data_IF_122335391512
#
_entry.id   IF_122335391512
#
_cell.length_a   1.000
_cell.length_b   1.000
_cell.length_c   1.000
_cell.angle_alpha   90.00
_cell.angle_beta   90.00
_cell.angle_gamma   90.00
#
_symmetry.space_group_name_H-M   'P 1'
#
loop_
_entity.id
_entity.type
_entity.pdbx_description
1 polymer ?
#
# COMPACT_ATOMS: atom_id res chain seq x y z
N UNK A 1 -4.16 -5.84 29.06
CA UNK A 1 -5.07 -4.99 28.07
C UNK A 1 -4.06 -3.79 28.29
N UNK A 2 -3.16 -3.41 27.72
CA UNK A 2 -2.25 -1.95 27.97
C UNK A 2 -3.44 -1.07 26.85
N UNK A 3 -4.21 -0.35 28.21
CA UNK A 3 -5.67 0.77 27.95
C UNK A 3 -4.93 2.23 27.57
N UNK A 4 -3.54 2.70 27.41
CA UNK A 4 -2.55 3.89 27.32
C UNK A 4 -2.78 4.63 25.97
N UNK A 5 -3.68 5.57 26.26
CA UNK A 5 -4.22 6.62 25.08
C UNK A 5 -2.65 6.67 24.46
N UNK A 6 -3.19 6.66 23.15
CA UNK A 6 -1.52 7.21 22.13
C UNK A 6 -1.58 8.70 21.95
N UNK A 7 -0.21 9.38 22.34
CA UNK A 7 -0.03 10.70 22.39
C UNK A 7 0.17 11.46 21.37
N UNK A 8 0.30 12.44 21.46
CA UNK A 8 0.74 13.44 19.83
C UNK A 8 1.85 13.27 19.38
N UNK A 9 2.74 12.96 20.31
CA UNK A 9 3.79 12.98 20.11
C UNK A 9 4.63 11.25 19.14
N UNK A 10 3.58 10.31 20.03
CA UNK A 10 3.76 9.33 19.75
C UNK A 10 2.94 8.62 18.25
N UNK A 11 2.02 9.75 18.19
CA UNK A 11 1.54 9.42 16.67
C UNK A 11 2.46 10.15 15.49
N UNK A 12 3.11 11.23 16.13
CA UNK A 12 3.96 11.66 14.90
C UNK A 12 4.83 10.89 14.86
N UNK A 13 5.42 10.32 15.63
CA UNK A 13 6.67 9.34 15.33
C UNK A 13 5.89 8.13 14.25
N UNK A 14 4.86 7.92 14.67
CA UNK A 14 3.90 6.96 13.88
C UNK A 14 4.17 6.94 12.39
N UNK A 15 3.30 8.16 12.34
CA UNK A 15 3.31 9.08 10.90
C UNK A 15 4.74 9.03 9.98
N UNK A 16 5.75 9.55 10.62
CA UNK A 16 7.17 9.69 10.00
C UNK A 16 7.80 8.14 10.18
N UNK A 17 7.65 7.44 10.69
CA UNK A 17 7.79 5.73 10.85
C UNK A 17 7.35 5.19 8.91
N UNK A 18 6.46 5.77 9.09
CA UNK A 18 5.76 4.89 8.08
C UNK A 18 6.55 6.21 6.53
N UNK A 19 5.92 7.23 6.30
CA UNK A 19 6.55 7.58 5.50
C UNK A 19 8.24 8.07 4.88
N UNK A 20 9.09 7.18 6.14
CA UNK A 20 10.44 6.87 5.59
C UNK A 20 10.22 5.51 4.35
N UNK A 21 10.79 5.34 3.63
CA UNK A 21 11.13 4.31 2.52
C UNK A 21 11.83 3.17 3.03
N UNK A 22 12.78 3.37 3.83
CA UNK A 22 13.61 2.39 4.09
C UNK A 22 13.00 1.64 5.26
N UNK A 23 11.72 2.29 6.89
CA UNK A 23 10.91 1.40 7.49
C UNK A 23 10.68 0.28 7.14
N UNK A 24 10.48 -0.47 5.62
CA UNK A 24 9.58 -1.69 5.27
C UNK A 24 10.64 -2.83 5.06
N UNK A 25 11.69 -2.37 5.25
CA UNK A 25 12.72 -3.66 4.70
C UNK A 25 12.40 -4.71 6.52
N UNK A 26 12.16 -6.09 6.37
CA UNK A 26 11.92 -7.07 6.79
C UNK A 26 10.36 -7.05 7.44
N UNK A 27 9.46 -5.96 6.98
CA UNK A 27 7.97 -5.96 7.26
C UNK A 27 7.19 -7.21 6.42
N UNK A 28 6.51 -7.71 7.32
CA UNK A 28 5.68 -8.92 6.36
C UNK A 28 4.71 -8.15 5.94
N UNK A 29 3.96 -8.49 4.78
CA UNK A 29 3.17 -8.92 4.02
C UNK A 29 2.04 -9.67 4.97
N UNK A 30 0.90 -9.04 4.98
CA UNK A 30 -0.66 -9.32 6.08
C UNK A 30 -0.97 -10.89 5.33
N UNK A 31 -1.34 -12.01 6.10
CA UNK A 31 -1.45 -12.95 5.28
C UNK A 31 -3.28 -12.91 4.70
N UNK A 32 -3.78 -11.72 5.45
CA UNK A 32 -5.26 -11.69 5.13
C UNK A 32 -5.23 -10.17 5.13
N UNK A 33 -6.17 -9.63 4.37
CA UNK A 33 -6.61 -8.42 4.69
C UNK A 33 -8.29 -8.23 4.07
N UNK A 34 -9.22 -7.56 5.02
CA UNK A 34 -10.25 -7.06 4.54
C UNK A 34 -10.52 -5.89 3.90
N UNK A 35 -10.93 -6.28 2.67
CA UNK A 35 -11.14 -4.77 2.06
C UNK A 35 -12.79 -4.63 1.64
N UNK A 36 -13.45 -3.55 1.17
CA UNK A 36 -14.36 -3.66 0.96
C UNK A 36 -15.38 -4.87 0.17
N UNK A 37 -14.59 -5.15 -0.99
CA UNK A 37 -14.95 -6.64 -1.50
C UNK A 37 -14.71 -8.22 -0.98
N UNK A 38 -14.72 -8.04 0.26
CA UNK A 38 -14.45 -9.61 1.51
C UNK A 38 -13.15 -9.64 1.89
N UNK A 39 -12.74 -10.94 2.56
CA UNK A 39 -11.46 -10.62 3.14
C UNK A 39 -10.86 -11.63 2.16
N UNK A 40 -9.34 -11.11 1.73
CA UNK A 40 -8.42 -11.78 0.29
C UNK A 40 -7.36 -12.18 1.23
N UNK A 41 -6.66 -13.20 1.20
CA UNK A 41 -5.36 -13.99 0.78
C UNK A 41 -4.55 -13.34 0.69
N UNK A 42 -4.33 -12.02 0.97
CA UNK A 42 -3.33 -10.94 -0.16
C UNK A 42 -1.44 -11.61 0.05
N UNK A 43 -1.43 -12.01 1.10
CA UNK A 43 -0.03 -13.04 0.58
C UNK A 43 0.22 -13.87 -0.22
N UNK A 44 -0.62 -14.99 -0.28
CA UNK A 44 -0.54 -15.91 -1.39
C UNK A 44 -1.17 -15.25 -2.77
N UNK A 45 -2.09 -14.21 -2.78
CA UNK A 45 -2.22 -13.54 -3.93
C UNK A 45 -1.16 -12.60 -4.32
N UNK A 46 -0.63 -12.10 -3.71
CA UNK A 46 0.78 -11.39 -4.10
C UNK A 46 1.90 -12.67 -4.79
N UNK A 47 2.04 -13.40 -3.75
CA UNK A 47 2.88 -14.34 -4.12
C UNK A 47 2.74 -14.74 -5.33
N UNK A 48 1.45 -15.68 -5.46
CA UNK A 48 1.08 -16.35 -7.26
C UNK A 48 1.72 -15.17 -8.29
N UNK A 49 1.27 -14.11 -8.02
CA UNK A 49 1.76 -12.71 -9.26
C UNK A 49 3.00 -13.31 -9.26
N UNK A 50 4.35 -12.85 -8.20
CA UNK A 50 5.31 -13.05 -8.26
C UNK A 50 6.20 -14.33 -9.03
N UNK A 51 5.66 -15.50 -9.01
CA UNK A 51 5.67 -16.57 -9.29
C UNK A 51 5.59 -17.00 -10.42
N UNK A 52 4.41 -16.50 -11.12
CA UNK A 52 3.84 -16.81 -12.61
C UNK A 52 4.95 -16.12 -13.80
N UNK A 53 5.46 -17.07 -14.47
CA UNK A 53 6.07 -16.79 -15.58
C UNK A 53 5.62 -15.52 -16.39
N UNK A 54 4.31 -15.86 -16.71
CA UNK A 54 3.28 -14.16 -17.23
C UNK A 54 2.13 -14.40 -17.19
N UNK A 55 1.82 -13.28 -16.75
CA UNK A 55 0.75 -12.88 -16.39
C UNK A 55 -0.10 -12.29 -17.65
N UNK A 56 -1.67 -12.63 -17.62
CA UNK A 56 -2.46 -12.40 -18.55
C UNK A 56 -2.99 -11.32 -18.33
N UNK A 57 -4.26 -10.76 -18.96
CA UNK A 57 -5.05 -9.59 -19.21
C UNK A 57 -5.93 -9.42 -18.35
N UNK A 58 -6.64 -10.82 -17.78
CA UNK A 58 -7.30 -10.83 -16.30
C UNK A 58 -6.27 -10.92 -15.23
N UNK A 59 -4.92 -11.33 -15.02
CA UNK A 59 -4.30 -11.44 -13.90
C UNK A 59 -3.58 -9.50 -14.22
N UNK A 60 -3.95 -9.18 -15.37
CA UNK A 60 -3.32 -7.45 -15.12
C UNK A 60 -4.75 -6.66 -14.54
N UNK A 61 -5.94 -7.26 -14.91
CA UNK A 61 -7.01 -6.47 -14.30
C UNK A 61 -7.48 -6.98 -12.80
N UNK A 62 -6.98 -7.57 -12.29
CA UNK A 62 -6.78 -8.38 -10.68
C UNK A 62 -6.14 -7.29 -10.25
N UNK A 63 -5.06 -7.67 -10.71
CA UNK A 63 -3.90 -6.71 -9.89
C UNK A 63 -4.37 -5.13 -10.31
N UNK A 64 -4.38 -4.54 -11.27
CA UNK A 64 -4.66 -2.94 -10.63
C UNK A 64 -5.87 -2.54 -9.55
N UNK A 65 -7.27 -3.21 -9.81
CA UNK A 65 -8.34 -3.79 -8.75
C UNK A 65 -8.30 -3.96 -7.54
N UNK A 66 -6.84 -4.74 -6.90
CA UNK A 66 -6.35 -4.80 -5.74
C UNK A 66 -5.50 -4.09 -5.65
N UNK A 67 -4.99 -3.34 -6.29
CA UNK A 67 -3.54 -1.64 -5.92
C UNK A 67 -5.35 -0.80 -5.37
N UNK A 68 -5.90 -0.59 -6.03
CA UNK A 68 -7.04 0.55 -6.16
C UNK A 68 -7.29 0.27 -4.88
N UNK A 69 -7.68 -0.76 -3.99
CA UNK A 69 -8.64 -1.36 -3.11
C UNK A 69 -7.60 -1.10 -1.70
N UNK A 70 -6.49 -1.74 -2.14
CA UNK A 70 -5.20 -1.39 -1.51
C UNK A 70 -4.61 -0.29 -0.80
N UNK A 71 -5.04 0.91 -1.82
CA UNK A 71 -4.63 2.22 -1.74
C UNK A 71 -5.31 2.97 -1.10
N UNK A 72 -6.89 2.90 -1.51
CA UNK A 72 -8.06 2.76 -0.76
C UNK A 72 -8.02 3.03 0.70
N UNK A 73 -7.65 1.85 1.10
CA UNK A 73 -7.76 0.70 2.56
C UNK A 73 -6.57 2.25 3.18
N UNK A 74 -5.14 2.08 2.54
CA UNK A 74 -4.06 2.75 3.10
C UNK A 74 -4.57 4.55 3.45
N UNK A 75 -5.44 4.88 2.66
CA UNK A 75 -5.60 5.96 2.45
C UNK A 75 -6.46 6.25 3.85
N UNK A 76 -7.57 5.16 4.13
CA UNK A 76 -8.88 5.09 5.32
C UNK A 76 -7.28 4.73 7.14
N UNK A 77 -6.46 3.57 7.09
CA UNK A 77 -5.56 3.50 7.49
C UNK A 77 -5.04 4.91 8.48
N UNK A 78 -4.16 5.45 7.26
CA UNK A 78 -3.44 6.59 7.61
C UNK A 78 -4.78 7.82 8.34
N UNK A 79 -5.82 7.91 7.68
CA UNK A 79 -6.67 8.96 8.13
C UNK A 79 -7.07 8.10 10.00
N UNK A 80 -6.97 7.24 10.45
CA UNK A 80 -7.26 6.69 11.83
C UNK A 80 -6.77 6.86 12.11
N UNK A 81 -5.16 6.74 11.65
CA UNK A 81 -3.93 7.06 12.40
C UNK A 81 -3.87 8.04 12.72
N UNK A 82 -4.18 9.13 12.16
CA UNK A 82 -3.86 10.75 12.06
C UNK A 82 -5.52 11.36 13.19
N UNK A 83 -6.23 10.78 13.00
CA UNK A 83 -7.58 11.67 13.35
C UNK A 83 -8.39 10.51 14.59
N UNK A 84 -8.36 9.23 14.71
CA UNK A 84 -8.88 8.84 15.71
C UNK A 84 -8.51 8.46 16.94
N UNK A 85 -9.46 8.78 18.03
CA UNK A 85 -8.61 8.00 19.31
C UNK A 85 -8.14 6.53 19.21
N UNK A 86 -7.27 6.86 20.00
CA UNK A 86 -6.14 4.89 19.22
C UNK A 86 -5.39 4.99 21.32
N UNK A 87 -5.45 3.89 21.07
CA UNK A 87 -4.63 3.15 22.45
C UNK A 87 -3.20 2.89 21.60
N UNK A 88 -2.11 3.09 22.46
CA UNK A 88 -1.19 2.52 22.29
C UNK A 88 -1.09 1.57 21.36
N UNK A 89 -1.41 0.38 21.80
CA UNK A 89 -1.49 -0.83 21.40
C UNK A 89 -2.09 -0.70 20.08
N UNK A 90 -3.30 0.04 19.76
CA UNK A 90 -4.24 -0.14 18.43
C UNK A 90 -3.15 0.51 17.73
N UNK A 91 -2.53 1.63 17.69
CA UNK A 91 -1.91 2.54 16.42
C UNK A 91 -0.56 1.36 16.61
N UNK A 92 0.10 0.72 17.26
CA UNK A 92 1.17 -0.33 16.92
C UNK A 92 0.39 -1.03 15.78
N UNK A 93 -0.19 -1.55 16.28
CA UNK A 93 -1.22 -2.20 15.63
C UNK A 93 -1.13 -2.15 13.72
N UNK A 94 -2.15 -0.95 13.82
CA UNK A 94 -2.29 0.25 12.67
C UNK A 94 -1.12 0.28 11.90
N UNK A 95 0.26 1.00 12.69
CA UNK A 95 0.70 0.80 11.73
C UNK A 95 1.54 -0.07 11.13
N UNK A 96 2.08 -1.74 12.12
CA UNK A 96 2.21 -2.76 11.63
C UNK A 96 1.80 -3.08 10.22
N UNK A 97 -0.01 -3.13 10.37
CA UNK A 97 -0.86 -3.21 9.05
C UNK A 97 -0.77 -2.68 8.09
N UNK A 98 -0.40 -0.83 8.36
CA UNK A 98 -0.27 -0.34 7.16
C UNK A 98 1.34 -0.67 6.74
N UNK A 99 1.90 -0.87 7.58
CA UNK A 99 3.67 -1.03 6.49
C UNK A 99 3.52 -1.98 5.58
N UNK A 100 2.37 -3.22 6.46
CA UNK A 100 2.20 -5.11 5.64
C UNK A 100 1.76 -3.99 4.35
N UNK A 101 0.93 -3.48 4.08
CA UNK A 101 -0.41 -2.68 2.90
C UNK A 101 0.92 -2.04 1.94
N UNK A 102 2.31 -1.17 2.69
CA UNK A 102 2.26 -0.44 1.86
C UNK A 102 3.39 -1.34 0.78
N UNK A 103 4.10 -2.27 1.66
CA UNK A 103 5.48 -3.32 1.07
C UNK A 103 4.40 -4.13 -0.29
N UNK A 104 2.92 -4.36 0.12
CA UNK A 104 2.05 -4.97 -1.13
C UNK A 104 1.83 -4.28 -2.15
N UNK A 105 1.74 -3.01 -2.01
CA UNK A 105 1.21 -2.48 -2.75
C UNK A 105 2.72 -1.91 -3.61
N UNK A 106 3.78 -1.99 -3.12
CA UNK A 106 5.12 -1.88 -3.65
C UNK A 106 5.38 -2.93 -4.61
N UNK A 107 5.08 -4.21 -4.05
CA UNK A 107 5.69 -5.56 -4.67
C UNK A 107 4.15 -5.75 -6.30
N UNK A 108 3.65 -5.06 -5.74
CA UNK A 108 2.35 -5.45 -6.72
C UNK A 108 2.47 -4.48 -7.99
N UNK A 109 3.28 -3.16 -7.63
CA UNK A 109 3.69 -2.14 -8.57
C UNK A 109 5.05 -2.52 -9.32
N UNK A 110 6.08 -3.20 -8.47
CA UNK A 110 7.00 -3.98 -8.93
C UNK A 110 6.94 -4.89 -10.19
N UNK A 111 5.75 -5.69 -9.82
CA UNK A 111 5.00 -6.86 -10.95
C UNK A 111 4.54 -5.89 -12.13
N UNK A 112 3.75 -4.48 -12.01
CA UNK A 112 3.30 -4.03 -13.33
C UNK A 112 4.36 -3.21 -13.89
N UNK A 113 5.61 -2.73 -13.42
CA UNK A 113 5.98 -1.86 -14.20
C UNK A 113 7.37 -2.55 -15.07
N UNK A 114 8.00 -3.79 -15.23
CA UNK A 114 8.49 -4.27 -16.26
C UNK A 114 7.51 -4.83 -17.41
N UNK A 115 6.37 -4.95 -17.20
CA UNK A 115 5.45 -5.12 -18.10
C UNK A 115 4.82 -3.39 -19.10
N UNK A 116 4.81 -1.87 -18.01
CA UNK A 116 4.48 -1.07 -18.67
C UNK A 116 5.48 -0.65 -19.53
N UNK A 117 7.01 -1.09 -19.37
CA UNK A 117 7.83 -0.66 -20.19
C UNK A 117 7.80 -1.28 -21.65
N UNK A 118 7.22 -3.12 -21.37
CA UNK A 118 6.83 -3.87 -22.71
C UNK A 118 5.48 -3.79 -23.69
N UNK A 119 4.50 -3.28 -23.06
CA UNK A 119 3.28 -2.89 -23.30
C UNK A 119 3.54 -1.48 -24.30
N UNK A 120 4.04 -0.47 -23.52
CA UNK A 120 4.16 1.13 -24.17
C UNK A 120 5.40 0.57 -25.56
N UNK A 121 6.16 -0.34 -25.35
CA UNK A 121 6.11 -0.70 -26.45
C UNK A 121 5.33 -1.25 -28.19
N UNK A 122 4.47 -1.84 -27.12
CA UNK A 122 3.23 -2.37 -28.26
C UNK A 122 1.87 -1.49 -28.82
N UNK A 123 1.66 -0.33 -27.37
CA UNK A 123 0.93 0.41 -27.88
C UNK A 123 1.08 1.94 -27.72
N UNK A 124 0.95 2.41 -28.96
CA UNK A 124 1.14 3.85 -29.37
C UNK A 124 0.98 4.38 -28.03
N UNK A 125 1.58 5.42 -27.98
CA UNK A 125 1.16 6.69 -27.16
C UNK A 125 -0.40 7.03 -26.91
N UNK A 126 -0.58 6.40 -25.38
CA UNK A 126 -1.30 7.34 -24.29
C UNK A 126 -1.80 7.13 -23.28
N UNK A 127 -1.53 7.78 -21.92
CA UNK A 127 -1.58 7.63 -20.56
C UNK A 127 -0.64 6.76 -19.91
N UNK A 128 0.41 7.27 -20.39
CA UNK A 128 2.36 7.56 -19.05
C UNK A 128 1.68 8.80 -18.45
N UNK A 129 2.46 8.74 -16.94
CA UNK A 129 2.19 9.86 -16.09
C UNK A 129 1.96 10.40 -15.38
N UNK A 130 0.80 10.51 -15.18
CA UNK A 130 -0.31 10.73 -14.62
C UNK A 130 -0.24 10.42 -13.34
N UNK A 131 -0.73 9.15 -13.10
CA UNK A 131 -0.68 8.59 -11.16
C UNK A 131 0.08 8.24 -10.49
N UNK A 132 1.83 8.37 -11.04
CA UNK A 132 2.62 8.47 -10.41
C UNK A 132 3.46 9.40 -10.27
N UNK A 133 3.01 10.90 -10.65
CA UNK A 133 3.21 12.35 -10.97
C UNK A 133 1.76 13.06 -9.74
N UNK A 134 1.01 12.19 -9.63
CA UNK A 134 -0.15 12.59 -8.37
C UNK A 134 0.49 12.05 -6.84
N UNK A 135 0.88 10.94 -6.51
CA UNK A 135 1.43 10.77 -5.53
C UNK A 135 2.74 11.29 -5.14
N UNK A 136 3.82 11.55 -6.00
CA UNK A 136 4.71 12.66 -5.80
C UNK A 136 4.77 14.21 -5.22
N UNK A 137 2.88 14.49 -6.10
CA UNK A 137 2.65 15.88 -5.98
C UNK A 137 2.07 16.02 -4.36
N UNK A 138 1.23 15.01 -4.50
CA UNK A 138 0.33 15.17 -2.97
C UNK A 138 1.42 14.70 -1.97
N UNK A 139 3.13 14.14 -2.13
CA UNK A 139 4.00 14.14 -1.27
C UNK A 139 4.14 15.16 -0.95
N UNK A 140 4.55 16.60 -1.75
CA UNK A 140 4.79 17.75 -1.73
C UNK A 140 4.63 18.93 -1.13
N UNK A 141 2.91 18.69 -1.67
CA UNK A 141 1.72 19.69 -1.05
C UNK A 141 1.50 19.01 0.38
N UNK A 142 1.97 18.17 1.19
CA UNK A 142 2.13 17.75 2.57
C UNK A 142 3.65 18.36 3.60
N UNK A 143 4.33 18.91 2.50
CA UNK A 143 5.95 19.67 3.11
C UNK A 143 5.79 21.30 2.86
N UNK A 144 4.97 22.00 3.04
CA UNK A 144 4.49 23.26 3.40
C UNK A 144 3.92 23.73 4.46
#
# INVERSE_FOLDING_TARGET
MNTEMLTETERRRCEAKLHRLLSWVGTEIPTEIHLGCGDIPLRDTIYNFLVKDRLTEEDEGQIHRLLQNLEERELMDEKKLKYAPLTKKEAEGLCLELAGLLRAIMDLRDVEAPRQQRSLKKRGKHHKVEDVKRWTSYLKELKE
#
